data_IF_537068603259
#
_entry.id   IF_537068603259
#
_cell.length_a   1.000
_cell.length_b   1.000
_cell.length_c   1.000
_cell.angle_alpha   90.00
_cell.angle_beta   90.00
_cell.angle_gamma   90.00
#
_symmetry.space_group_name_H-M   'P 1'
#
loop_
_entity.id
_entity.type
_entity.pdbx_description
1 polymer ?
#
# COMPACT_ATOMS: atom_id res chain seq x y z
N UNK A 1 -3.56 -16.21 -7.51
CA UNK A 1 -3.49 -15.19 -7.77
C UNK A 1 -4.56 -14.00 -6.81
N UNK A 2 -4.13 -12.79 -7.36
CA UNK A 2 -4.99 -11.80 -6.42
C UNK A 2 -6.01 -11.86 -5.89
N UNK A 3 -7.06 -12.14 -7.07
CA UNK A 3 -8.62 -12.85 -6.42
C UNK A 3 -8.44 -13.35 -5.39
N UNK A 4 -8.32 -14.36 -4.97
CA UNK A 4 -7.98 -15.80 -3.88
C UNK A 4 -7.41 -14.60 -2.92
N UNK A 5 -6.66 -13.95 -2.85
CA UNK A 5 -6.40 -12.71 -1.38
C UNK A 5 -7.29 -12.12 -1.38
N UNK A 6 -7.97 -11.83 -2.22
CA UNK A 6 -8.64 -10.62 -1.66
C UNK A 6 -10.23 -11.49 -1.57
N UNK A 7 -10.45 -12.29 -2.19
CA UNK A 7 -11.44 -13.62 -1.29
C UNK A 7 -11.14 -13.90 0.24
N UNK A 8 -10.25 -14.10 0.46
CA UNK A 8 -10.00 -14.32 1.70
C UNK A 8 -9.67 -13.08 2.86
N UNK A 9 -9.27 -11.93 2.33
CA UNK A 9 -9.39 -10.66 2.83
C UNK A 9 -11.13 -10.20 3.72
N UNK A 10 -12.06 -10.37 2.48
CA UNK A 10 -13.30 -9.85 2.45
C UNK A 10 -13.44 -10.24 4.27
N UNK A 11 -14.21 -8.92 4.19
CA UNK A 11 -15.34 -9.15 6.05
C UNK A 11 -14.20 -9.68 7.27
N UNK A 12 -13.10 -9.59 7.15
CA UNK A 12 -11.83 -10.02 8.39
C UNK A 12 -11.14 -8.59 8.28
N UNK A 13 -10.23 -8.38 9.86
CA UNK A 13 -9.18 -7.33 9.60
C UNK A 13 -8.51 -8.55 9.10
N UNK A 14 -7.67 -7.63 7.83
CA UNK A 14 -6.29 -8.68 7.32
C UNK A 14 -5.15 -7.22 7.44
N UNK A 15 -3.93 -7.54 7.92
CA UNK A 15 -2.63 -7.22 7.98
C UNK A 15 -1.74 -7.29 6.35
N UNK A 16 -1.14 -6.96 5.74
CA UNK A 16 -0.66 -7.53 4.81
C UNK A 16 0.38 -6.81 4.75
N UNK A 17 1.76 -7.15 4.56
CA UNK A 17 3.32 -6.55 4.48
C UNK A 17 3.44 -6.79 2.70
N UNK A 18 3.65 -6.06 1.83
CA UNK A 18 4.10 -6.57 0.57
C UNK A 18 4.59 -5.15 -0.15
N UNK A 19 5.93 -5.89 -0.69
CA UNK A 19 6.40 -4.78 -1.78
C UNK A 19 6.27 -4.75 -3.20
N UNK A 20 4.93 -5.01 -3.55
CA UNK A 20 4.65 -4.86 -4.68
C UNK A 20 3.09 -3.99 -4.88
N UNK A 21 3.34 -3.12 -5.58
CA UNK A 21 2.24 -2.10 -5.74
C UNK A 21 0.89 -2.37 -6.07
N UNK A 22 0.72 -3.50 -6.82
CA UNK A 22 -0.38 -3.55 -7.02
C UNK A 22 -0.94 -5.02 -5.83
N UNK A 23 -0.83 -5.27 -4.62
CA UNK A 23 -1.31 -5.65 -3.50
C UNK A 23 -1.42 -4.61 -2.81
N UNK A 24 -0.93 -3.53 -2.50
CA UNK A 24 -1.43 -2.52 -1.58
C UNK A 24 -2.32 -1.14 -2.00
N UNK A 25 -1.96 -0.98 -3.44
CA UNK A 25 -3.07 0.18 -3.94
C UNK A 25 -4.56 -0.26 -3.72
N UNK A 26 -5.12 -1.59 -3.74
CA UNK A 26 -6.32 -1.96 -3.13
C UNK A 26 -6.77 -1.87 -1.83
N UNK A 27 -5.95 -1.46 -0.54
CA UNK A 27 -5.89 -1.40 0.64
C UNK A 27 -6.69 -0.39 1.05
N UNK A 28 -7.47 -0.52 2.29
CA UNK A 28 -8.33 0.90 2.75
C UNK A 28 -7.56 1.51 3.50
N UNK A 29 -6.35 0.78 3.85
CA UNK A 29 -5.74 1.60 4.69
C UNK A 29 -3.90 1.16 4.21
N UNK A 30 -2.98 2.16 4.01
CA UNK A 30 -1.54 1.96 4.02
C UNK A 30 -0.59 2.27 4.91
N UNK A 31 0.12 1.97 5.41
CA UNK A 31 1.24 2.62 6.38
C UNK A 31 2.58 2.14 6.27
N UNK A 32 3.33 3.40 6.04
CA UNK A 32 4.48 3.73 5.60
C UNK A 32 5.48 3.10 6.38
N UNK A 33 6.38 2.49 6.78
CA UNK A 33 7.29 2.14 7.59
C UNK A 33 8.93 2.61 6.59
N UNK A 34 9.55 3.46 7.37
CA UNK A 34 10.66 3.56 7.18
C UNK A 34 11.86 4.15 8.20
N UNK A 35 12.72 3.28 8.83
CA UNK A 35 13.74 2.91 9.79
C UNK A 35 13.22 2.78 10.60
N UNK A 36 12.22 1.58 10.97
CA UNK A 36 11.08 1.64 11.85
C UNK A 36 10.40 2.29 12.42
N UNK A 37 9.88 3.30 11.62
CA UNK A 37 8.97 4.61 12.46
C UNK A 37 7.99 4.50 11.14
N UNK A 38 6.28 4.54 11.61
CA UNK A 38 5.57 4.67 10.73
C UNK A 38 5.78 6.51 9.88
N UNK A 39 5.88 6.83 9.00
CA UNK A 39 6.51 7.86 7.57
C UNK A 39 5.13 8.32 7.57
N UNK A 40 4.20 7.79 7.08
CA UNK A 40 2.86 7.78 6.31
C UNK A 40 2.00 6.88 6.82
N UNK A 41 0.92 7.59 6.74
CA UNK A 41 -0.77 6.53 6.53
C UNK A 41 -1.75 7.45 5.95
N UNK A 42 -3.08 6.22 5.00
CA UNK A 42 -3.58 6.67 4.55
C UNK A 42 -4.12 6.12 3.34
N UNK A 43 -5.05 6.46 2.93
CA UNK A 43 -5.77 5.21 1.18
C UNK A 43 -4.73 6.01 0.53
N UNK A 44 -4.59 5.28 -0.67
CA UNK A 44 -3.73 5.45 -1.94
C UNK A 44 -3.60 6.51 -2.46
N UNK A 45 -5.00 7.20 -2.16
CA UNK A 45 -5.37 8.62 -3.09
C UNK A 45 -4.63 9.90 -2.64
N UNK A 46 -5.20 9.81 -0.62
CA UNK A 46 -4.43 10.60 -0.09
C UNK A 46 -2.94 10.61 -0.09
N UNK A 47 -2.27 9.41 -0.09
CA UNK A 47 -1.07 9.30 -0.07
C UNK A 47 0.15 10.01 -1.29
N UNK A 48 -0.72 9.57 -2.11
CA UNK A 48 -0.40 9.84 -3.96
C UNK A 48 -0.55 11.81 -3.85
N UNK A 49 -1.11 12.22 -3.02
CA UNK A 49 -1.65 13.57 -3.21
C UNK A 49 -0.57 14.31 -2.13
N UNK A 50 -0.11 13.53 -1.22
CA UNK A 50 1.06 13.97 0.08
C UNK A 50 2.37 14.24 -0.75
N UNK A 51 3.01 14.06 -1.97
CA UNK A 51 3.93 13.86 -2.62
C UNK A 51 5.39 13.19 -1.64
N UNK A 52 5.04 12.41 -1.26
CA UNK A 52 5.28 11.70 0.14
C UNK A 52 6.71 10.54 -0.10
N UNK A 53 6.92 9.70 0.47
CA UNK A 53 7.91 8.29 0.68
C UNK A 53 7.47 7.43 -0.15
N UNK A 54 5.53 7.49 -0.10
CA UNK A 54 4.76 6.60 -0.45
C UNK A 54 4.40 7.08 -2.43
N UNK A 55 4.18 8.02 -2.46
CA UNK A 55 4.55 8.39 -3.84
C UNK A 55 5.47 8.06 -4.59
N UNK A 56 7.09 8.42 -4.12
CA UNK A 56 8.38 7.81 -4.71
C UNK A 56 7.95 6.65 -5.05
N UNK A 57 7.67 5.74 -3.73
CA UNK A 57 8.07 4.41 -4.33
C UNK A 57 6.78 3.98 -5.12
N UNK A 58 5.54 4.58 -5.60
CA UNK A 58 4.69 3.91 -6.76
C UNK A 58 5.83 4.20 -7.69
N UNK A 59 5.86 5.29 -8.15
CA UNK A 59 6.58 5.88 -8.99
C UNK A 59 8.08 5.45 -9.76
N UNK A 60 8.67 4.59 -8.91
CA UNK A 60 9.92 3.73 -8.75
C UNK A 60 9.24 2.40 -9.63
N UNK A 61 8.09 2.23 -9.30
CA UNK A 61 7.73 0.65 -9.73
C UNK A 61 6.51 1.00 -11.36
N UNK A 62 6.45 2.30 -11.10
CA UNK A 62 5.68 2.30 -12.40
C UNK A 62 6.68 2.40 -13.57
N UNK A 63 8.09 2.61 -13.19
CA UNK A 63 9.20 3.17 -14.56
C UNK A 63 10.10 1.85 -15.04
N UNK A 64 8.99 0.09 -14.53
CA UNK A 64 9.33 -0.81 -14.83
C UNK A 64 8.42 -1.58 -15.38
#
# INVERSE_FOLDING_TARGET
GQDALEKMMRNRTSIVIAHRLSTIQNANKIVVLQQGEIVEQGSHTELLAKNGVYKKLVEMQSLG
#
